data_IF_613840721397
#
_entry.id   IF_613840721397
#
_cell.length_a   1.000
_cell.length_b   1.000
_cell.length_c   1.000
_cell.angle_alpha   90.00
_cell.angle_beta   90.00
_cell.angle_gamma   90.00
#
_symmetry.space_group_name_H-M   'P 1'
#
loop_
_entity.id
_entity.type
_entity.pdbx_description
1 polymer ?
#
# COMPACT_ATOMS: atom_id res chain seq x y z
N UNK A 1 -20.31 14.00 -8.96
CA UNK A 1 -19.75 12.38 -9.20
C UNK A 1 -18.83 12.68 -8.53
N UNK A 2 -18.09 12.02 -7.44
CA UNK A 2 -17.06 11.54 -6.83
C UNK A 2 -16.26 10.34 -7.22
N UNK A 3 -16.89 9.39 -7.83
CA UNK A 3 -15.93 8.41 -8.13
C UNK A 3 -15.48 8.21 -9.47
N UNK A 4 -15.68 9.48 -10.22
CA UNK A 4 -15.04 9.37 -11.95
C UNK A 4 -13.86 9.58 -12.50
N UNK A 5 -12.86 10.19 -11.33
CA UNK A 5 -11.72 10.32 -11.54
C UNK A 5 -10.61 10.01 -9.79
N UNK A 6 -9.61 9.64 -9.97
CA UNK A 6 -8.91 8.98 -8.86
C UNK A 6 -8.46 10.77 -8.00
N UNK A 7 -8.62 10.68 -6.92
CA UNK A 7 -8.35 11.62 -6.10
C UNK A 7 -7.73 11.20 -5.27
N UNK A 8 -6.29 11.18 -4.99
CA UNK A 8 -5.36 10.56 -4.49
C UNK A 8 -5.02 12.08 -3.80
N UNK A 9 -4.71 12.03 -2.00
CA UNK A 9 -4.10 13.00 -0.92
C UNK A 9 -3.07 13.89 -1.88
N UNK A 10 -3.40 15.37 -2.11
CA UNK A 10 -2.04 15.90 -2.52
C UNK A 10 -2.34 16.41 -4.08
N UNK A 11 -2.91 15.40 -5.05
CA UNK A 11 -3.20 15.94 -6.20
C UNK A 11 -4.45 16.72 -6.32
N UNK A 12 -4.11 17.42 -8.04
CA UNK A 12 -4.85 18.41 -8.34
C UNK A 12 -6.52 17.88 -8.61
N UNK A 13 -6.71 16.92 -8.38
CA UNK A 13 -8.09 16.13 -8.62
C UNK A 13 -8.52 16.64 -7.65
N UNK A 14 -7.96 16.35 -6.24
CA UNK A 14 -8.32 15.87 -4.90
C UNK A 14 -8.70 17.67 -4.12
N UNK A 15 -7.84 18.52 -5.06
CA UNK A 15 -7.90 19.84 -4.80
C UNK A 15 -9.23 20.25 -5.55
N UNK A 16 -9.63 20.23 -6.67
CA UNK A 16 -11.35 20.42 -7.32
C UNK A 16 -11.83 20.10 -6.84
N UNK A 17 -12.21 18.07 -5.96
CA UNK A 17 -13.04 18.03 -5.49
C UNK A 17 -13.54 18.49 -4.23
N UNK A 18 -12.48 19.07 -3.28
CA UNK A 18 -12.23 19.47 -2.03
C UNK A 18 -13.33 21.28 -2.02
N UNK A 19 -13.02 21.49 -3.47
CA UNK A 19 -13.56 23.37 -4.00
C UNK A 19 -14.92 22.85 -4.41
N UNK A 20 -15.12 21.93 -5.50
CA UNK A 20 -16.67 21.34 -5.13
C UNK A 20 -17.37 21.16 -3.43
N UNK A 21 -16.65 20.15 -3.27
CA UNK A 21 -17.79 20.50 -1.99
C UNK A 21 -17.93 21.92 -0.91
N UNK A 22 -16.77 22.75 -1.41
CA UNK A 22 -16.70 23.75 -0.37
C UNK A 22 -17.98 24.34 -0.70
N UNK A 23 -18.20 24.51 -2.00
CA UNK A 23 -19.22 25.26 -3.00
C UNK A 23 -20.35 24.67 -2.61
N UNK A 24 -20.79 23.22 -2.74
CA UNK A 24 -22.12 22.90 -2.40
C UNK A 24 -22.22 22.84 -1.07
N UNK A 25 -21.57 22.91 -0.01
CA UNK A 25 -21.78 23.12 1.29
C UNK A 25 -22.13 24.53 1.65
N UNK A 26 -21.89 25.88 0.88
CA UNK A 26 -22.44 27.00 0.94
C UNK A 26 -23.57 26.96 0.41
N UNK A 27 -23.69 26.43 -0.67
CA UNK A 27 -25.10 26.22 -1.67
C UNK A 27 -26.48 25.26 -0.34
N UNK A 28 -25.95 24.47 0.34
CA UNK A 28 -26.85 23.97 0.89
C UNK A 28 -27.52 24.36 2.50
N UNK A 29 -26.41 26.20 2.36
CA UNK A 29 -26.74 26.91 3.59
C UNK A 29 -26.05 26.77 5.00
N UNK A 30 -24.90 26.44 5.01
CA UNK A 30 -23.45 26.69 5.97
C UNK A 30 -22.84 27.57 5.92
N UNK A 31 -23.36 28.30 7.39
CA UNK A 31 -22.93 29.66 7.64
C UNK A 31 -21.42 30.11 7.14
N UNK A 32 -20.33 29.23 7.28
CA UNK A 32 -19.29 29.13 6.82
C UNK A 32 -18.69 27.70 6.41
N UNK A 33 -18.07 28.10 5.44
CA UNK A 33 -17.08 26.75 4.43
C UNK A 33 -15.74 27.75 4.18
N UNK A 34 -14.43 26.71 4.77
CA UNK A 34 -13.45 27.28 4.20
C UNK A 34 -12.45 26.07 4.15
N UNK A 35 -11.36 25.51 3.49
CA UNK A 35 -10.27 25.24 3.17
C UNK A 35 -9.14 25.16 3.96
N UNK A 36 -9.30 24.34 5.01
CA UNK A 36 -7.95 24.29 6.02
C UNK A 36 -6.61 23.83 5.02
N UNK A 37 -5.43 24.19 5.15
CA UNK A 37 -4.71 23.19 4.54
C UNK A 37 -3.55 23.81 5.27
N UNK A 38 -2.40 22.12 4.95
CA UNK A 38 -1.16 22.20 5.67
C UNK A 38 -0.19 21.69 5.34
N UNK A 39 1.27 22.01 4.88
CA UNK A 39 2.12 20.92 3.97
C UNK A 39 2.75 20.60 4.95
N UNK A 40 2.25 18.83 4.42
CA UNK A 40 2.28 17.73 5.12
C UNK A 40 3.37 16.55 4.69
N UNK A 41 4.20 15.73 5.11
CA UNK A 41 4.92 14.98 3.87
C UNK A 41 4.17 14.00 3.50
N UNK A 42 4.37 13.76 2.34
CA UNK A 42 3.25 12.93 1.42
C UNK A 42 4.38 11.99 0.44
N UNK A 43 3.99 10.33 -0.04
CA UNK A 43 4.63 9.32 -1.00
C UNK A 43 4.11 9.11 -1.60
N UNK A 44 4.71 9.19 -2.91
CA UNK A 44 4.16 8.59 -4.00
C UNK A 44 5.40 7.61 -5.06
N UNK A 45 5.09 7.22 -5.58
CA UNK A 45 5.66 6.60 -6.32
C UNK A 45 6.46 6.74 -7.88
N UNK A 46 7.72 7.07 -8.33
CA UNK A 46 8.24 7.51 -9.08
C UNK A 46 7.92 7.00 -10.56
N UNK A 47 7.29 7.92 -11.54
CA UNK A 47 6.49 7.37 -12.34
C UNK A 47 7.60 7.24 -13.99
N UNK A 48 8.58 7.43 -13.53
CA UNK A 48 9.62 7.19 -14.59
C UNK A 48 10.46 6.09 -14.54
N UNK A 49 10.84 5.58 -13.48
CA UNK A 49 11.02 4.66 -12.35
C UNK A 49 9.99 3.40 -11.93
N UNK A 50 9.09 2.96 -11.98
CA UNK A 50 8.09 2.11 -11.85
C UNK A 50 8.67 0.83 -10.68
N UNK A 51 7.81 0.73 -9.41
CA UNK A 51 8.09 -0.31 -8.37
C UNK A 51 7.96 -1.59 -9.30
N UNK A 52 8.53 -2.53 -8.94
CA UNK A 52 8.45 -3.91 -9.23
C UNK A 52 9.21 -5.01 -8.52
N UNK A 53 8.66 -6.28 -8.04
CA UNK A 53 9.75 -7.31 -7.47
C UNK A 53 10.43 -8.12 -8.82
N UNK A 54 11.44 -8.40 -8.88
CA UNK A 54 11.64 -9.61 -9.43
C UNK A 54 11.68 -11.17 -9.05
N UNK A 55 12.14 -11.77 -10.11
CA UNK A 55 13.07 -13.18 -9.53
C UNK A 55 14.09 -13.38 -9.89
N UNK A 56 14.96 -13.53 -9.76
CA UNK A 56 16.53 -13.86 -9.94
C UNK A 56 17.27 -15.03 -10.36
N UNK A 57 17.87 -15.61 -11.30
CA UNK A 57 18.37 -17.11 -11.21
C UNK A 57 19.83 -16.55 -11.26
N UNK A 58 20.83 -17.39 -10.83
CA UNK A 58 21.96 -17.88 -10.65
C UNK A 58 22.98 -16.84 -11.37
N UNK A 59 22.26 -16.81 -12.87
CA UNK A 59 23.25 -16.02 -13.44
C UNK A 59 22.87 -14.15 -13.10
N UNK A 60 21.97 -13.39 -12.35
CA UNK A 60 21.78 -12.65 -11.98
C UNK A 60 20.13 -11.81 -13.04
N UNK A 61 20.01 -12.95 -13.97
CA UNK A 61 19.11 -12.59 -15.01
C UNK A 61 17.47 -12.75 -13.90
N UNK A 62 16.57 -11.43 -14.57
CA UNK A 62 15.55 -11.59 -14.62
C UNK A 62 14.74 -12.38 -15.39
N UNK A 63 13.68 -13.75 -14.80
CA UNK A 63 13.50 -14.75 -15.19
C UNK A 63 11.68 -14.52 -14.60
N UNK A 64 11.31 -13.48 -14.02
CA UNK A 64 10.19 -13.11 -13.24
C UNK A 64 9.76 -11.89 -13.03
N UNK A 65 8.69 -11.50 -13.77
CA UNK A 65 8.83 -9.37 -13.05
C UNK A 65 7.25 -9.85 -12.67
N UNK A 66 7.05 -8.97 -11.53
CA UNK A 66 5.62 -8.81 -11.23
C UNK A 66 4.71 -7.24 -11.81
N UNK A 67 3.58 -7.37 -12.27
CA UNK A 67 2.57 -6.43 -12.65
C UNK A 67 2.98 -5.09 -12.48
N UNK A 68 3.28 -3.91 -13.39
CA UNK A 68 3.52 -2.30 -12.71
C UNK A 68 2.21 -1.97 -12.68
N UNK A 69 1.41 -2.50 -12.97
CA UNK A 69 0.00 -1.45 -12.37
C UNK A 69 -1.13 -2.70 -12.40
N UNK A 70 -2.24 -2.57 -11.93
CA UNK A 70 -3.67 -3.07 -12.22
C UNK A 70 -4.02 -3.13 -13.62
N UNK A 71 -4.74 -4.57 -14.07
CA UNK A 71 -6.02 -3.91 -14.92
C UNK A 71 -6.75 -3.02 -14.82
N UNK A 72 -7.32 -2.24 -15.44
CA UNK A 72 -8.13 -1.10 -15.24
C UNK A 72 -9.44 -1.61 -15.47
N UNK A 73 -10.28 -1.65 -14.25
CA UNK A 73 -11.77 -1.85 -14.24
C UNK A 73 -12.35 -1.36 -15.47
N UNK A 74 -13.63 -2.13 -16.01
CA UNK A 74 -14.19 -1.65 -16.90
C UNK A 74 -15.05 -0.55 -16.80
N UNK A 75 -15.32 -0.02 -18.03
CA UNK A 75 -15.49 1.63 -18.25
C UNK A 75 -14.56 2.62 -17.45
N UNK A 76 -13.84 1.88 -17.15
CA UNK A 76 -12.03 3.10 -16.53
C UNK A 76 -10.94 2.80 -17.63
N UNK A 77 -11.06 2.50 -18.48
CA UNK A 77 -10.00 1.89 -19.42
C UNK A 77 -8.73 3.14 -20.16
N UNK A 78 -9.62 4.04 -20.02
CA UNK A 78 -9.43 5.61 -20.27
C UNK A 78 -8.91 6.73 -19.78
N UNK A 79 -9.03 6.10 -18.41
CA UNK A 79 -8.99 7.15 -16.89
C UNK A 79 -7.02 7.17 -16.65
N UNK A 80 -6.78 8.40 -16.73
CA UNK A 80 -5.54 8.75 -16.38
C UNK A 80 -5.13 8.62 -15.01
N UNK A 81 -3.99 8.53 -14.21
CA UNK A 81 -3.35 9.36 -13.40
C UNK A 81 -3.61 8.39 -12.05
N UNK A 82 -4.31 6.83 -12.71
CA UNK A 82 -4.84 6.10 -11.91
C UNK A 82 -3.25 5.62 -11.09
N UNK A 83 -2.48 5.79 -9.85
CA UNK A 83 -1.36 5.63 -9.06
C UNK A 83 -0.37 3.94 -8.89
N UNK A 84 -0.11 3.71 -9.69
CA UNK A 84 0.49 2.16 -9.30
C UNK A 84 0.49 1.68 -8.58
N UNK A 85 0.07 0.03 -7.89
CA UNK A 85 0.57 -0.15 -6.43
C UNK A 85 1.79 0.11 -5.85
N UNK A 86 1.83 0.57 -4.29
CA UNK A 86 2.84 0.89 -3.45
C UNK A 86 2.40 0.84 -2.30
N UNK A 87 3.49 0.65 -1.25
CA UNK A 87 3.39 1.19 0.12
C UNK A 87 3.99 2.27 0.35
N UNK A 88 3.51 3.29 0.75
CA UNK A 88 3.41 4.97 1.22
C UNK A 88 4.25 4.59 1.87
N UNK A 89 5.42 5.38 1.59
CA UNK A 89 6.86 5.57 2.61
C UNK A 89 7.43 4.90 2.83
N UNK A 90 7.38 3.96 2.02
CA UNK A 90 8.80 2.78 1.58
C UNK A 90 10.06 3.70 1.05
N UNK A 91 10.82 3.48 1.89
CA UNK A 91 12.33 4.03 1.93
C UNK A 91 12.50 3.42 0.21
N UNK A 92 13.68 4.12 -0.68
CA UNK A 92 14.17 3.30 -1.82
C UNK A 92 14.97 2.26 -1.47
N UNK A 93 15.18 1.38 -2.37
CA UNK A 93 16.03 0.55 -2.46
C UNK A 93 16.07 -1.29 -3.38
N UNK A 94 17.15 -1.24 -4.06
CA UNK A 94 16.94 -2.66 -4.65
C UNK A 94 17.22 -3.69 -3.94
N UNK A 95 16.71 -4.45 -2.96
CA UNK A 95 17.37 -5.23 -2.16
C UNK A 95 17.39 -6.80 -2.53
N UNK A 96 18.11 -7.58 -2.90
CA UNK A 96 18.25 -8.97 -3.28
C UNK A 96 18.08 -9.62 -2.19
N UNK A 97 17.75 -10.92 -1.88
CA UNK A 97 18.04 -11.89 -1.31
C UNK A 97 17.18 -13.11 -0.89
N UNK A 98 17.39 -14.34 0.00
CA UNK A 98 16.49 -15.26 0.08
C UNK A 98 14.83 -14.39 0.33
N UNK A 99 14.11 -15.59 0.01
CA UNK A 99 12.55 -15.40 0.13
C UNK A 99 11.95 -16.44 1.56
N UNK A 100 11.28 -15.75 3.15
CA UNK A 100 11.10 -16.38 3.60
C UNK A 100 9.22 -15.90 3.89
N UNK A 101 8.55 -16.82 3.61
CA UNK A 101 7.44 -16.45 4.23
C UNK A 101 6.89 -16.47 5.88
N UNK A 102 6.19 -15.49 5.93
CA UNK A 102 6.14 -15.10 7.46
C UNK A 102 4.57 -14.96 7.72
N UNK A 103 4.08 -15.65 7.38
CA UNK A 103 2.56 -15.94 7.59
C UNK A 103 1.64 -14.11 7.91
N UNK A 104 1.02 -13.60 8.58
CA UNK A 104 0.75 -12.63 8.67
C UNK A 104 1.73 -11.57 9.26
N UNK A 105 2.93 -12.23 9.94
CA UNK A 105 4.15 -10.88 10.28
C UNK A 105 3.56 -10.46 11.46
N UNK A 106 2.74 -10.97 12.30
CA UNK A 106 3.08 -10.61 13.78
C UNK A 106 3.81 -11.03 14.56
N UNK A 107 4.09 -10.41 15.73
CA UNK A 107 4.81 -10.68 16.57
C UNK A 107 5.36 -12.82 16.65
N UNK A 108 4.17 -13.31 17.31
CA UNK A 108 4.27 -14.05 17.42
C UNK A 108 4.40 -15.43 15.84
N UNK A 109 4.31 -14.96 14.75
CA UNK A 109 5.01 -15.13 13.67
C UNK A 109 6.14 -15.42 13.77
N UNK A 110 7.02 -14.37 14.21
CA UNK A 110 8.11 -14.52 13.93
C UNK A 110 8.80 -14.71 15.01
N UNK A 111 8.30 -15.24 16.50
CA UNK A 111 8.76 -15.88 17.61
C UNK A 111 8.62 -17.55 17.22
N UNK A 112 7.45 -18.10 16.18
CA UNK A 112 7.15 -19.13 15.81
C UNK A 112 8.12 -19.75 14.67
N UNK A 113 8.65 -18.68 13.76
CA UNK A 113 10.15 -19.21 12.80
C UNK A 113 10.83 -18.91 13.58
N UNK A 114 11.55 -18.57 14.36
CA UNK A 114 12.96 -18.37 15.22
C UNK A 114 13.18 -19.69 16.05
N UNK A 115 12.21 -19.50 17.13
CA UNK A 115 12.45 -20.66 18.70
C UNK A 115 11.68 -21.94 17.81
N UNK A 116 10.66 -22.28 17.23
CA UNK A 116 10.23 -23.33 16.68
C UNK A 116 10.85 -23.80 15.37
N UNK A 117 10.88 -23.21 14.36
CA UNK A 117 11.40 -23.62 13.03
C UNK A 117 12.99 -23.50 13.12
N UNK A 118 13.40 -22.59 13.41
CA UNK A 118 15.32 -22.03 13.56
C UNK A 118 14.98 -21.83 12.27
N UNK A 119 14.21 -20.78 11.89
CA UNK A 119 14.68 -19.72 10.54
C UNK A 119 15.25 -18.58 11.12
N UNK A 120 16.07 -18.00 9.87
CA UNK A 120 17.03 -16.80 10.45
C UNK A 120 16.28 -15.97 9.55
N UNK A 121 15.78 -14.93 9.78
CA UNK A 121 15.12 -13.73 8.84
C UNK A 121 16.12 -12.55 8.47
N UNK A 122 17.06 -12.51 9.19
CA UNK A 122 17.83 -11.61 9.21
C UNK A 122 18.73 -11.51 7.84
N UNK A 123 18.61 -10.35 7.20
CA UNK A 123 19.52 -10.58 5.31
C UNK A 123 18.57 -10.82 5.01
N UNK A 124 17.21 -11.23 5.02
CA UNK A 124 16.01 -11.87 3.66
C UNK A 124 15.29 -10.83 3.37
N UNK A 125 14.23 -11.36 2.20
CA UNK A 125 13.35 -10.52 2.33
C UNK A 125 12.16 -11.62 2.47
N UNK A 126 10.98 -10.72 3.51
CA UNK A 126 10.04 -11.49 3.87
C UNK A 126 8.97 -11.17 2.94
N UNK A 127 7.88 -12.04 3.06
CA UNK A 127 6.47 -11.75 2.08
C UNK A 127 5.66 -12.78 3.15
N UNK A 128 4.72 -11.61 3.50
CA UNK A 128 3.61 -11.70 4.59
C UNK A 128 2.55 -11.29 3.25
N UNK A 129 1.26 -12.18 4.46
CA UNK A 129 -0.36 -11.71 4.09
C UNK A 129 -0.43 -10.57 4.72
N UNK A 130 -1.54 -9.73 4.05
CA UNK A 130 -2.19 -9.01 4.42
C UNK A 130 -3.43 -9.37 5.47
N UNK A 131 -3.75 -8.81 6.87
CA UNK A 131 -4.65 -9.06 7.58
C UNK A 131 -4.03 -9.23 8.72
N UNK A 132 -5.15 -9.13 9.81
CA UNK A 132 -4.91 -9.59 11.50
C UNK A 132 -4.69 -8.23 11.81
N UNK A 133 -2.96 -7.50 11.58
CA UNK A 133 -2.56 -6.37 12.06
C UNK A 133 -2.47 -5.56 11.07
N UNK A 134 -2.37 -4.03 11.27
CA UNK A 134 -2.17 -2.92 10.63
C UNK A 134 -0.60 -3.30 9.67
N UNK A 135 -0.52 -3.09 8.61
CA UNK A 135 0.47 -3.49 7.85
C UNK A 135 1.61 -2.30 7.96
N UNK A 136 1.89 -1.37 8.85
CA UNK A 136 2.86 -0.93 9.27
C UNK A 136 3.45 -1.15 10.72
N UNK A 137 2.73 -2.33 11.42
CA UNK A 137 3.20 -3.08 12.39
C UNK A 137 4.37 -4.60 11.63
N UNK A 138 3.54 -5.20 10.63
CA UNK A 138 3.93 -6.02 9.77
C UNK A 138 5.63 -5.32 9.77
N UNK A 139 6.33 -4.11 8.95
CA UNK A 139 6.89 -3.55 8.53
C UNK A 139 7.83 -3.64 9.79
N UNK A 140 7.30 -3.17 10.89
CA UNK A 140 7.72 -3.00 11.55
C UNK A 140 8.57 -4.29 12.61
N UNK A 141 7.70 -5.38 12.30
CA UNK A 141 8.49 -6.75 13.14
C UNK A 141 9.25 -7.30 12.42
N UNK A 142 8.88 -7.52 10.87
CA UNK A 142 10.19 -7.56 9.69
C UNK A 142 11.31 -6.80 10.13
N UNK A 143 11.39 -5.46 10.39
CA UNK A 143 12.61 -4.93 10.57
C UNK A 143 13.46 -5.27 12.09
N UNK A 144 12.65 -5.39 12.64
CA UNK A 144 13.16 -6.58 14.13
C UNK A 144 13.42 -7.45 14.05
N UNK A 145 13.18 -8.02 12.95
CA UNK A 145 13.62 -9.70 12.82
C UNK A 145 14.97 -9.37 11.77
N UNK A 146 15.52 -8.53 11.31
CA UNK A 146 16.25 -7.98 10.65
C UNK A 146 16.31 -8.04 9.20
N UNK A 147 14.87 -8.26 8.63
CA UNK A 147 14.44 -8.18 6.84
C UNK A 147 15.18 -7.28 6.37
N UNK A 148 16.03 -7.42 5.23
CA UNK A 148 16.30 -6.62 3.99
C UNK A 148 15.45 -6.08 3.32
N UNK A 149 14.05 -6.67 3.13
CA UNK A 149 12.75 -6.20 2.24
C UNK A 149 11.53 -6.65 3.03
N UNK A 150 10.18 -6.28 2.74
CA UNK A 150 8.95 -7.23 2.87
C UNK A 150 8.25 -7.01 1.72
N UNK A 151 7.67 -7.89 1.24
CA UNK A 151 6.49 -7.99 0.37
C UNK A 151 5.45 -8.34 0.72
N UNK A 152 3.91 -7.03 1.02
CA UNK A 152 2.76 -7.64 1.23
C UNK A 152 1.86 -8.19 0.29
N UNK A 153 1.39 -9.23 0.08
CA UNK A 153 0.19 -9.67 -0.49
C UNK A 153 -1.46 -10.21 -0.22
N UNK A 154 -2.00 -9.85 -0.87
CA UNK A 154 -4.04 -10.03 -0.77
C UNK A 154 -3.96 -11.62 -0.57
N UNK A 155 -3.91 -12.65 0.40
CA UNK A 155 -4.02 -13.47 0.20
C UNK A 155 -5.63 -14.14 0.17
N UNK A 156 -6.14 -14.88 -1.47
CA UNK A 156 -7.39 -15.38 -1.06
C UNK A 156 -7.91 -15.73 0.21
N UNK A 157 -7.45 -16.49 1.09
CA UNK A 157 -7.72 -17.48 2.31
C UNK A 157 -8.08 -15.91 3.62
N UNK A 158 -8.02 -15.03 3.01
CA UNK A 158 -8.40 -13.42 4.18
C UNK A 158 -9.69 -12.53 2.83
N UNK A 159 -9.00 -12.61 1.53
CA UNK A 159 -10.14 -11.36 0.70
C UNK A 159 -10.64 -11.97 -0.52
N UNK A 160 -11.27 -13.45 -0.09
CA UNK A 160 -11.89 -14.02 -0.96
C UNK A 160 -12.95 -14.38 -0.42
N UNK A 161 -14.24 -13.63 -0.95
CA UNK A 161 -15.81 -14.41 -0.12
C UNK A 161 -15.70 -15.98 -0.62
N UNK A 162 -16.36 -16.84 0.22
CA UNK A 162 -16.57 -18.70 -0.80
C UNK A 162 -17.70 -18.35 -1.81
N UNK A 163 -17.94 -18.85 -2.93
CA UNK A 163 -19.33 -18.96 -3.65
C UNK A 163 -18.99 -17.19 -4.40
N UNK A 164 -18.71 -16.47 -4.96
CA UNK A 164 -18.56 -15.01 -5.12
C UNK A 164 -17.63 -14.83 -5.95
N UNK A 165 -17.73 -14.37 -7.22
CA UNK A 165 -17.07 -14.08 -8.32
C UNK A 165 -16.20 -13.41 -8.34
N UNK A 166 -14.66 -13.21 -8.72
CA UNK A 166 -13.77 -11.68 -8.59
C UNK A 166 -14.29 -10.80 -9.99
N UNK A 167 -14.36 -9.34 -9.34
CA UNK A 167 -14.48 -7.94 -9.82
C UNK A 167 -13.88 -8.65 -11.49
N UNK A 168 -15.05 -7.87 -12.30
CA UNK A 168 -15.88 -7.30 -12.68
C UNK A 168 -17.62 -8.24 -12.05
N UNK A 169 -17.28 -9.44 -12.41
CA UNK A 169 -18.68 -10.16 -12.41
C UNK A 169 -18.79 -10.22 -11.23
N UNK A 170 -18.19 -10.36 -9.71
CA UNK A 170 -18.81 -10.35 -8.47
C UNK A 170 -17.98 -9.10 -7.61
N UNK A 171 -17.93 -9.22 -6.26
CA UNK A 171 -17.58 -8.12 -5.70
C UNK A 171 -16.33 -8.40 -4.55
N UNK A 172 -15.41 -9.86 -5.49
CA UNK A 172 -14.38 -10.53 -4.84
C UNK A 172 -13.25 -9.60 -5.31
N UNK A 173 -11.93 -9.55 -4.60
CA UNK A 173 -10.95 -9.28 -4.93
C UNK A 173 -10.39 -9.88 -5.86
N UNK A 174 -10.20 -9.63 -7.81
CA UNK A 174 -9.11 -10.15 -8.50
C UNK A 174 -8.24 -10.36 -8.71
N UNK A 175 -7.56 -11.44 -8.79
CA UNK A 175 -5.73 -12.08 -8.42
C UNK A 175 -5.19 -10.52 -9.08
N UNK A 176 -5.41 -9.78 -10.34
CA UNK A 176 -4.32 -8.71 -10.69
C UNK A 176 -4.59 -7.22 -9.62
N UNK A 177 -5.59 -7.77 -8.40
CA UNK A 177 -5.94 -6.75 -7.70
C UNK A 177 -4.92 -6.20 -6.63
N UNK A 178 -4.31 -5.12 -5.87
CA UNK A 178 -3.36 -4.75 -4.80
C UNK A 178 -3.78 -3.67 -3.69
N UNK A 179 -3.72 -4.16 -2.98
CA UNK A 179 -4.10 -3.24 -2.04
C UNK A 179 -3.07 -2.75 -1.49
N UNK A 180 -3.34 -1.02 -1.90
CA UNK A 180 -2.58 0.23 -1.76
C UNK A 180 -2.50 0.30 0.05
N UNK A 181 -1.51 0.99 0.47
CA UNK A 181 -1.85 1.88 1.84
C UNK A 181 -0.33 1.95 2.24
N UNK A 182 -0.65 3.09 3.13
CA UNK A 182 0.73 3.61 3.98
C UNK A 182 1.14 2.83 5.13
N UNK A 183 2.44 2.19 5.18
CA UNK A 183 3.46 1.71 6.10
C UNK A 183 3.68 2.44 7.55
N UNK A 184 3.69 3.89 7.85
CA UNK A 184 4.22 4.36 9.10
C UNK A 184 3.01 4.13 10.21
N UNK A 185 4.20 3.84 11.51
CA UNK A 185 4.14 3.61 12.48
C UNK A 185 3.90 5.25 13.30
N UNK A 186 2.89 5.96 13.22
CA UNK A 186 2.75 7.30 13.83
C UNK A 186 2.16 6.90 15.63
N UNK A 187 1.22 5.78 15.84
CA UNK A 187 1.44 6.27 16.84
C UNK A 187 0.52 7.56 17.46
N UNK A 188 -0.38 7.63 16.85
CA UNK A 188 -1.08 9.14 17.07
C UNK A 188 -0.70 10.55 16.81
N UNK A 189 0.78 10.33 15.97
CA UNK A 189 1.39 12.04 15.94
C UNK A 189 1.38 12.97 14.63
N UNK A 190 0.56 12.11 14.15
CA UNK A 190 -0.46 13.43 12.97
C UNK A 190 0.95 13.18 11.33
N UNK A 191 1.25 14.11 11.02
CA UNK A 191 2.44 14.00 9.96
C UNK A 191 3.93 14.36 10.97
N UNK A 192 4.65 13.09 10.01
CA UNK A 192 5.82 12.80 10.64
C UNK A 192 6.48 14.14 10.66
N UNK A 193 6.65 14.89 10.29
CA UNK A 193 7.59 16.14 10.64
C UNK A 193 7.49 16.98 11.48
N UNK A 194 5.83 17.12 11.92
CA UNK A 194 5.21 18.04 12.43
C UNK A 194 4.38 17.31 14.69
N UNK A 195 5.20 16.46 14.72
CA UNK A 195 4.69 15.55 15.64
C UNK A 195 4.28 16.93 16.89
N UNK A 196 2.71 16.87 17.26
CA UNK A 196 2.42 17.62 18.45
C UNK A 196 1.88 19.66 17.70
N UNK A 197 2.33 19.30 16.52
CA UNK A 197 1.91 21.29 15.99
C UNK A 197 1.21 20.93 14.47
N UNK A 198 0.73 21.98 14.26
CA UNK A 198 -0.05 22.41 12.99
C UNK A 198 1.58 22.16 11.52
N UNK A 199 1.12 21.68 10.86
CA UNK A 199 2.06 21.47 9.69
C UNK A 199 2.39 23.29 8.69
#
# INVERSE_FOLDING_TARGET
NFTRIPHLAGTEQNFQLAKQIQAQWKEFGLDSVELAHYDVLLSYPNETLPNYISIIDEGGNEIFNTSLFEPPPPGYENVSDVVPPFSAFSPQGMPEGDLVYVNYARTEDFFKLERDMKINCSGKILIARYGKIFRGNKVKNAQLAGARGIILYSDPADYFAPGVEAYPDGWNLPGGGVQRGNILNLNGAGDPLTPGYPA
#
